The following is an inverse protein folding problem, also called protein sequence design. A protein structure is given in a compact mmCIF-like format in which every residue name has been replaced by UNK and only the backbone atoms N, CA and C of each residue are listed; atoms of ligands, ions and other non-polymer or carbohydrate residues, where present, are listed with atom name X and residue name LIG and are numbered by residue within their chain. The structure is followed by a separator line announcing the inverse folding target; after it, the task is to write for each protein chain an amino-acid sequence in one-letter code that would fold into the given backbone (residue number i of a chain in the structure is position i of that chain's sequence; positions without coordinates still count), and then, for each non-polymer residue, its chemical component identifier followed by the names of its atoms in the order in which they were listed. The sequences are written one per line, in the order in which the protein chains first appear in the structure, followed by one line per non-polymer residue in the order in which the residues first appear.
data_IF_324838823162
#
_entry.id   IF_324838823162
#
_cell.length_a   1.000
_cell.length_b   1.000
_cell.length_c   1.000
_cell.angle_alpha   90.00
_cell.angle_beta   90.00
_cell.angle_gamma   90.00
#
_symmetry.space_group_name_H-M   'P 1'
#
loop_
_entity.id
_entity.type
_entity.pdbx_description
1 polymer ?
#
# COMPACT_ATOMS: atom_id res chain seq x y z
N UNK A 1 -8.67 10.91 -18.10
CA UNK A 1 -7.40 9.61 -18.52
C UNK A 1 -7.53 8.42 -17.07
N UNK A 2 -7.55 7.56 -17.73
CA UNK A 2 -8.03 5.99 -16.57
C UNK A 2 -7.21 6.10 -15.59
N UNK A 3 -7.38 6.21 -13.94
CA UNK A 3 -6.41 5.70 -12.95
C UNK A 3 -5.91 4.68 -13.12
N UNK A 4 -4.80 4.58 -13.08
CA UNK A 4 -3.26 3.63 -12.96
C UNK A 4 -3.09 3.28 -11.45
N UNK A 5 -3.16 2.16 -11.28
CA UNK A 5 -2.54 1.39 -10.25
C UNK A 5 -1.48 0.32 -10.00
N UNK A 6 -0.81 0.42 -8.97
CA UNK A 6 0.44 -0.42 -8.94
C UNK A 6 0.42 -1.14 -7.13
N UNK A 7 0.46 -2.32 -7.36
CA UNK A 7 0.24 -3.51 -6.38
C UNK A 7 2.08 -3.42 -6.07
N UNK A 8 2.51 -2.94 -4.57
CA UNK A 8 3.98 -3.60 -4.17
C UNK A 8 3.81 -4.70 -3.24
N UNK A 9 4.55 -6.24 -3.99
CA UNK A 9 3.82 -7.47 -2.61
C UNK A 9 4.97 -7.61 -2.02
N UNK A 10 5.15 -7.26 -0.65
CA UNK A 10 5.36 -8.11 0.30
C UNK A 10 5.16 -9.51 0.75
N UNK A 11 6.34 -10.11 0.69
CA UNK A 11 5.69 -11.53 1.66
C UNK A 11 5.81 -13.00 1.15
N UNK A 12 4.72 -13.53 1.42
CA UNK A 12 4.82 -14.83 0.44
C UNK A 12 3.80 -15.03 -0.61
N UNK A 13 3.32 -16.41 -0.86
CA UNK A 13 2.55 -17.13 -1.97
C UNK A 13 1.14 -16.50 -1.42
N UNK A 14 0.50 -16.29 -0.77
CA UNK A 14 -0.63 -16.07 -0.18
C UNK A 14 -0.76 -14.29 -0.55
N UNK A 15 0.22 -13.44 -0.10
CA UNK A 15 0.64 -11.84 -0.48
C UNK A 15 0.30 -11.89 -2.49
N UNK A 16 0.21 -12.66 -2.80
CA UNK A 16 1.04 -12.77 -4.16
C UNK A 16 -0.43 -12.71 -4.74
N UNK A 17 -1.17 -13.93 -4.38
CA UNK A 17 -2.85 -14.61 -4.56
C UNK A 17 -3.08 -13.33 -4.48
N UNK A 18 -3.61 -12.48 -2.94
CA UNK A 18 -4.18 -11.06 -2.50
C UNK A 18 -3.92 -10.12 -3.29
N UNK A 19 -2.63 -9.99 -4.11
CA UNK A 19 -2.32 -9.38 -5.05
C UNK A 19 -3.12 -9.28 -6.07
N UNK A 20 -3.23 -10.58 -6.82
CA UNK A 20 -4.04 -10.77 -8.31
C UNK A 20 -5.17 -10.56 -7.83
N UNK A 21 -6.08 -10.72 -6.72
CA UNK A 21 -7.45 -10.54 -6.62
C UNK A 21 -7.87 -9.03 -6.76
N UNK A 22 -6.35 -8.41 -6.26
CA UNK A 22 -6.80 -6.78 -6.11
C UNK A 22 -6.44 -6.15 -6.71
N UNK A 23 -5.84 -6.61 -7.96
CA UNK A 23 -5.35 -6.24 -9.27
C UNK A 23 -6.81 -6.60 -10.60
N UNK A 24 -7.32 -7.53 -10.03
CA UNK A 24 -8.67 -7.98 -10.66
C UNK A 24 -9.80 -7.35 -10.71
N UNK A 25 -9.54 -6.34 -9.18
CA UNK A 25 -10.61 -5.81 -8.29
C UNK A 25 -10.54 -4.08 -8.69
N UNK A 26 -9.12 -3.83 -9.57
CA UNK A 26 -8.81 -2.46 -10.09
C UNK A 26 -9.04 -2.79 -11.17
N UNK A 27 -9.08 -3.51 -11.90
CA UNK A 27 -9.28 -3.34 -13.76
C UNK A 27 -10.94 -3.79 -13.70
N UNK A 28 -11.22 -4.30 -12.53
CA UNK A 28 -13.17 -3.91 -13.05
C UNK A 28 -13.54 -3.04 -12.29
N UNK A 29 -12.79 -2.34 -12.16
CA UNK A 29 -13.36 -0.59 -11.46
C UNK A 29 -12.82 0.20 -12.52
N UNK A 30 -12.42 -0.31 -13.64
CA UNK A 30 -11.68 0.59 -14.55
C UNK A 30 -10.42 1.24 -14.65
N UNK A 31 -9.62 0.86 -13.87
CA UNK A 31 -8.42 0.85 -13.39
C UNK A 31 -7.14 0.48 -14.33
N UNK A 32 -6.42 0.78 -15.01
CA UNK A 32 -5.09 0.36 -16.08
C UNK A 32 -4.22 -0.22 -14.91
N UNK A 33 -3.33 -1.08 -15.52
CA UNK A 33 -2.09 -1.37 -14.07
C UNK A 33 -0.87 -0.62 -14.80
N UNK A 34 -0.28 0.35 -13.99
CA UNK A 34 1.06 0.99 -13.71
C UNK A 34 2.32 0.05 -14.52
N UNK A 35 2.86 0.41 -15.26
CA UNK A 35 4.30 -0.79 -15.64
C UNK A 35 5.37 0.29 -14.25
N UNK A 36 5.09 1.71 -13.62
CA UNK A 36 5.79 1.62 -12.27
C UNK A 36 5.37 2.58 -11.30
N UNK A 37 5.77 2.92 -10.45
CA UNK A 37 5.01 3.69 -9.07
C UNK A 37 5.11 5.08 -9.42
N UNK A 38 5.66 5.60 -10.66
CA UNK A 38 5.73 7.38 -10.96
C UNK A 38 4.34 7.42 -11.67
N UNK A 39 4.14 6.34 -12.23
CA UNK A 39 3.06 6.54 -13.04
C UNK A 39 1.36 6.41 -12.46
N UNK A 40 1.49 5.36 -11.05
CA UNK A 40 0.17 5.45 -10.42
C UNK A 40 -0.08 6.62 -10.12
N UNK A 41 -1.58 6.09 -9.83
CA UNK A 41 -2.42 7.18 -8.66
C UNK A 41 -3.28 5.87 -7.72
N UNK A 42 -3.05 4.90 -7.51
CA UNK A 42 -3.17 4.36 -6.55
C UNK A 42 -2.40 3.05 -6.64
N UNK A 43 -1.49 3.16 -5.06
CA UNK A 43 -0.45 2.71 -4.94
C UNK A 43 -1.25 1.47 -4.05
N UNK A 44 -1.05 0.12 -3.89
CA UNK A 44 -1.56 -0.78 -3.03
C UNK A 44 -0.25 -1.54 -2.60
N UNK A 45 0.35 -1.77 -1.37
CA UNK A 45 1.37 -2.16 -0.41
C UNK A 45 0.72 -3.33 0.16
N UNK A 46 0.98 -4.42 0.21
CA UNK A 46 0.36 -6.24 0.82
C UNK A 46 1.80 -5.98 1.78
N UNK A 47 1.64 -6.38 3.00
CA UNK A 47 2.33 -6.54 4.31
C UNK A 47 2.21 -7.36 4.68
N UNK A 48 3.52 -8.46 5.09
CA UNK A 48 3.77 -9.67 5.43
C UNK A 48 4.68 -9.33 7.23
N UNK A 49 3.89 -9.95 7.75
CA UNK A 49 4.81 -10.26 9.24
C UNK A 49 4.97 -11.63 9.97
N UNK A 50 6.08 -12.16 9.09
CA UNK A 50 6.47 -13.15 9.24
C UNK A 50 7.96 -13.01 9.81
N UNK A 51 8.76 -11.65 9.32
CA UNK A 51 10.05 -11.62 10.26
C UNK A 51 9.90 -9.89 10.65
N UNK A 52 10.74 -9.63 11.29
CA UNK A 52 11.03 -8.21 11.56
C UNK A 52 11.53 -7.35 10.32
N UNK A 53 12.50 -8.01 9.44
CA UNK A 53 13.48 -7.17 8.21
C UNK A 53 12.56 -7.45 7.27
N UNK A 54 11.51 -7.68 7.34
CA UNK A 54 9.94 -7.58 6.36
C UNK A 54 9.35 -6.26 7.31
N UNK A 55 9.01 -6.30 7.61
CA UNK A 55 8.18 -4.81 7.64
C UNK A 55 8.96 -3.56 8.25
N UNK A 56 10.45 -3.72 7.92
CA UNK A 56 11.59 -2.47 8.15
C UNK A 56 11.72 -2.02 6.54
N UNK A 57 11.27 -2.85 5.84
CA UNK A 57 11.33 -2.86 4.02
C UNK A 57 9.75 -2.52 4.01
N UNK A 58 8.74 -2.60 4.33
CA UNK A 58 7.22 -2.13 3.95
C UNK A 58 7.24 -0.63 4.91
N UNK A 59 8.14 -0.10 5.72
CA UNK A 59 8.21 1.47 6.59
C UNK A 59 8.98 1.93 5.59
N UNK A 60 10.08 1.27 4.89
CA UNK A 60 11.10 1.61 4.33
C UNK A 60 10.36 2.30 2.93
N UNK A 61 9.81 1.70 2.09
CA UNK A 61 9.21 1.30 0.58
C UNK A 61 7.96 2.94 1.24
N UNK A 62 7.11 2.64 1.80
CA UNK A 62 6.26 3.84 2.38
C UNK A 62 6.99 5.48 2.75
N UNK A 63 8.22 5.28 3.20
CA UNK A 63 8.81 6.35 2.86
C UNK A 63 9.31 6.91 1.82
N UNK A 64 9.61 6.03 1.13
CA UNK A 64 10.28 6.39 -0.35
C UNK A 64 9.16 6.87 -0.90
N UNK A 65 7.83 6.58 -1.13
CA UNK A 65 6.80 7.08 -2.01
C UNK A 65 6.46 8.70 -1.11
N UNK A 66 6.68 9.19 -0.13
CA UNK A 66 6.76 10.39 0.26
C UNK A 66 6.66 11.32 -0.73
N UNK A 67 8.17 11.52 -1.40
CA UNK A 67 8.24 12.50 -2.26
C UNK A 67 7.48 12.71 -3.29
N UNK A 68 6.90 11.44 -4.06
CA UNK A 68 6.71 11.37 -5.13
C UNK A 68 4.85 11.40 -4.91
N UNK A 69 4.05 11.17 -3.81
CA UNK A 69 2.66 11.94 -3.25
C UNK A 69 2.91 13.26 -3.08
N UNK A 70 3.98 14.03 -2.61
CA UNK A 70 3.94 15.30 -2.42
C UNK A 70 3.69 16.19 -3.73
N UNK A 71 4.84 15.50 -4.74
CA UNK A 71 4.77 15.92 -6.21
C UNK A 71 3.40 15.89 -6.87
N UNK A 72 3.25 14.85 -6.81
CA UNK A 72 1.41 14.44 -7.30
C UNK A 72 0.56 15.41 -6.67
N UNK A 73 0.76 15.29 -5.82
CA UNK A 73 -0.44 16.68 -5.39
C UNK A 73 0.15 18.10 -5.14
N UNK A 74 0.99 18.48 -5.38
CA UNK A 74 1.24 20.21 -5.70
C UNK A 74 0.91 20.28 -7.63
N UNK A 75 0.90 18.91 -8.56
CA UNK A 75 0.80 19.15 -9.47
C UNK A 75 -1.37 19.03 -9.70
N UNK A 76 -1.91 19.02 -8.73
CA UNK A 76 -3.25 18.91 -8.62
C UNK A 76 -4.09 17.59 -8.93
N UNK A 77 -2.50 16.26 -8.96
CA UNK A 77 -3.32 15.24 -9.02
C UNK A 77 -3.34 14.47 -7.68
N UNK A 78 -4.36 13.44 -8.36
CA UNK A 78 -4.76 12.49 -6.87
C UNK A 78 -4.64 11.15 -7.11
N UNK A 79 -3.59 11.46 -6.05
CA UNK A 79 -2.68 9.86 -5.17
C UNK A 79 -3.02 9.40 -3.99
N UNK A 80 -3.24 8.24 -4.25
CA UNK A 80 -3.97 7.17 -2.95
C UNK A 80 -2.47 6.19 -2.53
N UNK A 81 -2.21 5.81 -1.34
CA UNK A 81 -1.77 4.92 -0.90
C UNK A 81 -2.43 3.95 0.19
N UNK A 82 -2.55 2.71 -0.02
CA UNK A 82 -2.98 1.61 0.80
C UNK A 82 -2.53 0.50 1.73
N UNK A 83 -2.31 0.35 1.97
CA UNK A 83 -1.43 -1.09 3.18
C UNK A 83 -2.41 -1.55 3.02
N UNK A 84 -2.14 -2.91 2.88
CA UNK A 84 -2.96 -4.49 3.31
C UNK A 84 -2.75 -5.45 3.77
N UNK A 85 -2.92 -6.46 4.01
CA UNK A 85 -1.79 -7.37 4.73
C UNK A 85 -1.88 -7.85 5.75
N UNK A 86 -0.99 -8.80 6.41
CA UNK A 86 -0.68 -9.60 7.61
C UNK A 86 -0.45 -8.36 9.00
N UNK A 87 0.21 -7.01 8.28
CA UNK A 87 0.41 -6.60 9.98
C UNK A 87 -0.87 -5.38 9.65
N UNK A 88 -1.59 -4.93 8.51
CA UNK A 88 -3.14 -4.71 8.84
C UNK A 88 -4.06 -5.32 9.77
N UNK A 89 -4.28 -6.80 8.98
CA UNK A 89 -5.17 -8.06 9.41
C UNK A 89 -4.80 -7.99 11.69
N UNK A 90 -3.54 -7.87 11.73
CA UNK A 90 -2.78 -7.86 13.25
C UNK A 90 -3.68 -7.07 13.88
N UNK A 91 -3.61 -5.73 13.26
CA UNK A 91 -3.70 -4.25 13.90
C UNK A 91 -5.40 -4.25 14.15
N UNK A 92 -5.90 -5.11 13.51
CA UNK A 92 -7.47 -4.88 13.28
C UNK A 92 -7.95 -5.76 14.01
N UNK A 93 -7.21 -6.64 14.56
CA UNK A 93 -7.88 -7.85 16.02
C UNK A 93 -6.92 -7.47 17.18
N UNK A 94 -6.29 -6.20 17.09
CA UNK A 94 -5.49 -5.87 18.29
C UNK A 94 -6.43 -5.12 19.01
N UNK A 95 -7.91 -5.22 19.67
CA UNK A 95 -8.91 -4.52 20.63
C UNK A 95 -8.38 -3.71 21.47
N UNK A 96 -7.30 -3.32 21.78
CA UNK A 96 -6.64 -2.15 22.26
C UNK A 96 -6.49 -0.84 21.10
N UNK A 97 -6.42 -1.14 20.06
CA UNK A 97 -5.91 -0.49 19.17
C UNK A 97 -4.23 0.31 18.84
N UNK A 98 -3.65 -0.23 19.97
CA UNK A 98 -2.13 0.28 19.83
C UNK A 98 -1.63 -0.41 18.61
N UNK A 99 -1.48 -1.26 17.92
CA UNK A 99 -0.87 -1.46 17.11
C UNK A 99 -1.66 -0.69 15.74
N UNK A 100 -2.86 -0.37 15.37
CA UNK A 100 -3.45 0.59 14.28
C UNK A 100 -2.43 2.13 14.50
N UNK A 101 -2.40 2.22 15.90
CA UNK A 101 -1.80 4.04 16.38
C UNK A 101 -0.34 3.72 16.01
N UNK A 102 0.13 2.50 16.21
CA UNK A 102 1.97 2.28 15.54
C UNK A 102 1.85 2.25 14.31
N UNK A 103 0.81 2.00 13.24
CA UNK A 103 0.85 1.69 11.59
C UNK A 103 1.12 3.03 11.34
N UNK A 104 0.11 3.93 11.82
CA UNK A 104 -0.05 5.16 11.43
C UNK A 104 1.11 6.27 11.76
N UNK A 105 1.41 5.85 13.11
CA UNK A 105 2.88 7.11 13.07
C UNK A 105 3.91 6.01 12.53
N UNK A 106 4.11 4.59 12.22
CA UNK A 106 5.19 4.23 10.96
C UNK A 106 4.80 4.88 9.94
N UNK A 107 3.99 4.92 9.15
CA UNK A 107 3.45 4.81 7.91
C UNK A 107 2.44 6.09 7.54
N UNK A 108 2.84 7.37 8.14
CA UNK A 108 2.15 8.76 8.04
C UNK A 108 1.50 8.89 6.27
N UNK A 109 2.29 8.28 5.45
CA UNK A 109 1.72 9.01 3.75
C UNK A 109 0.67 7.69 3.60
N UNK A 110 0.35 6.64 4.51
CA UNK A 110 -1.03 5.97 3.61
C UNK A 110 -2.30 6.41 4.27
N UNK A 111 -2.86 6.46 3.13
CA UNK A 111 -4.03 6.80 3.23
C UNK A 111 -5.33 5.92 3.92
N UNK A 112 -4.98 4.76 3.58
CA UNK A 112 -5.68 3.56 4.03
C UNK A 112 -4.77 2.43 4.58
N UNK A 113 -5.49 1.45 5.36
CA UNK A 113 -4.88 0.21 5.97
C UNK A 113 -5.99 -0.54 6.28
#
# INVERSE_FOLDING_TARGET
MKRKYYIHTFGCQQNVADSERIASYCEAAGMEKAHSLEEANYVVITTCMVKESAENRVYGMVHNVIPLKEKKLKANEEFTIVITGCMTGMAVRDKTGKMMKELHRRMPAADQF
#
